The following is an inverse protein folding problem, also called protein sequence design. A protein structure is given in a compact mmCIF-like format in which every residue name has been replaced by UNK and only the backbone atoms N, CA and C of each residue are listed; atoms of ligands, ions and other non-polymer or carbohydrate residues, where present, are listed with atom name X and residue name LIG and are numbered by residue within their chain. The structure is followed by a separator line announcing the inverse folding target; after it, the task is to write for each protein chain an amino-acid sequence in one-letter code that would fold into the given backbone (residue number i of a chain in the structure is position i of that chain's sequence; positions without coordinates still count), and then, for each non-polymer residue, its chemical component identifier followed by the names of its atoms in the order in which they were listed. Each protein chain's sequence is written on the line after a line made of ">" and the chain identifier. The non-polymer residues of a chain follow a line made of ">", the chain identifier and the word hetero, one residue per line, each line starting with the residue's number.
data_IF_635564193229
#
_entry.id   IF_635564193229
#
_cell.length_a   1.000
_cell.length_b   1.000
_cell.length_c   1.000
_cell.angle_alpha   90.00
_cell.angle_beta   90.00
_cell.angle_gamma   90.00
#
_symmetry.space_group_name_H-M   'P 1'
#
loop_
_entity.id
_entity.type
_entity.pdbx_description
1 polymer ?
#
# COMPACT_ATOMS: atom_id res chain seq x y z
N UNK A 1 46.01 -9.77 93.80
CA UNK A 1 46.46 -10.65 93.38
C UNK A 1 46.30 -11.86 92.33
N UNK A 2 46.88 -11.36 91.21
CA UNK A 2 48.34 -12.37 90.67
C UNK A 2 47.60 -13.72 90.53
N UNK A 3 47.21 -14.53 89.17
CA UNK A 3 48.54 -14.27 88.32
C UNK A 3 47.68 -15.97 87.71
N UNK A 4 47.56 -15.75 86.17
CA UNK A 4 48.50 -16.60 85.44
C UNK A 4 47.90 -17.94 84.33
N UNK A 5 47.51 -17.87 83.59
CA UNK A 5 47.69 -18.74 81.94
C UNK A 5 48.10 -20.47 82.69
N UNK A 6 47.07 -20.79 81.93
CA UNK A 6 47.58 -21.73 80.61
C UNK A 6 46.71 -21.96 79.60
N UNK A 7 47.26 -22.33 78.55
CA UNK A 7 45.85 -22.69 76.80
C UNK A 7 46.15 -24.23 76.65
N UNK A 8 45.38 -24.48 76.25
CA UNK A 8 45.28 -26.10 75.41
C UNK A 8 44.36 -25.73 73.87
N UNK A 9 45.16 -26.50 73.10
CA UNK A 9 44.41 -26.24 71.67
C UNK A 9 43.57 -27.16 71.08
N UNK A 10 43.14 -26.71 70.26
CA UNK A 10 42.34 -27.53 68.76
C UNK A 10 42.03 -28.92 68.89
N UNK A 11 40.58 -28.56 67.94
CA UNK A 11 40.30 -29.75 66.99
C UNK A 11 39.20 -30.61 67.32
N UNK A 12 38.16 -30.84 67.37
CA UNK A 12 37.17 -31.66 66.56
C UNK A 12 35.96 -30.74 66.09
N UNK A 13 35.69 -30.32 64.71
CA UNK A 13 34.47 -30.38 64.00
C UNK A 13 34.31 -31.38 63.11
N UNK A 14 33.08 -31.73 62.45
CA UNK A 14 32.31 -31.01 61.67
C UNK A 14 31.06 -30.50 61.48
N UNK A 15 31.19 -29.41 61.71
CA UNK A 15 29.45 -28.66 61.89
C UNK A 15 28.64 -29.48 60.71
N UNK A 16 27.21 -29.95 60.70
CA UNK A 16 26.19 -29.88 59.79
C UNK A 16 26.28 -29.11 58.95
N UNK A 17 26.35 -28.99 57.73
CA UNK A 17 25.71 -27.84 56.68
C UNK A 17 23.88 -27.68 57.00
N UNK A 18 24.00 -26.41 57.02
CA UNK A 18 23.03 -25.43 56.96
C UNK A 18 22.96 -24.66 56.09
N UNK A 19 23.50 -25.23 54.69
CA UNK A 19 22.70 -24.66 53.31
C UNK A 19 21.22 -24.18 53.05
N UNK A 20 20.83 -23.07 54.06
CA UNK A 20 19.54 -22.48 53.57
C UNK A 20 19.48 -21.10 53.92
N UNK A 21 20.32 -20.18 52.91
CA UNK A 21 19.12 -18.58 53.24
C UNK A 21 19.45 -18.33 51.93
N UNK A 22 19.55 -19.17 50.82
CA UNK A 22 19.59 -18.55 49.37
C UNK A 22 18.13 -18.98 48.68
N UNK A 23 17.49 -20.14 49.23
CA UNK A 23 16.56 -20.65 48.31
C UNK A 23 15.01 -19.75 48.77
N UNK A 24 15.15 -19.17 49.73
CA UNK A 24 13.71 -17.84 50.81
C UNK A 24 14.00 -16.40 49.77
N UNK A 25 14.68 -16.17 49.31
CA UNK A 25 14.88 -14.96 48.26
C UNK A 25 14.21 -14.84 47.31
N UNK A 26 14.70 -16.21 46.48
CA UNK A 26 14.09 -16.59 44.94
C UNK A 26 12.44 -16.41 44.89
N UNK A 27 11.93 -17.22 46.25
CA UNK A 27 10.18 -17.07 45.76
C UNK A 27 9.78 -16.46 46.35
N UNK A 28 10.49 -14.87 46.55
CA UNK A 28 9.76 -13.94 47.19
C UNK A 28 9.72 -12.87 45.62
N UNK A 29 10.76 -12.86 44.50
CA UNK A 29 10.89 -12.57 43.43
C UNK A 29 9.82 -13.32 42.63
N UNK A 30 9.76 -14.27 42.63
CA UNK A 30 8.53 -14.88 41.27
C UNK A 30 7.17 -14.89 41.73
N UNK A 31 6.87 -14.59 43.22
CA UNK A 31 5.46 -14.63 43.58
C UNK A 31 4.69 -13.01 43.40
N UNK A 32 6.01 -12.15 43.68
CA UNK A 32 5.48 -10.22 43.39
C UNK A 32 5.07 -9.96 42.25
N UNK A 33 5.63 -10.46 41.12
CA UNK A 33 5.44 -10.70 39.55
C UNK A 33 4.20 -11.13 38.78
N UNK A 34 3.13 -11.54 39.86
CA UNK A 34 1.73 -12.00 39.13
C UNK A 34 0.37 -11.52 39.62
N UNK A 35 0.46 -10.80 40.53
CA UNK A 35 -0.89 -10.34 41.28
C UNK A 35 -1.29 -8.48 41.43
N UNK A 36 -0.72 -7.82 40.59
CA UNK A 36 -1.15 -7.00 40.57
C UNK A 36 -1.63 -6.21 39.21
N UNK A 37 -2.39 -6.15 38.47
CA UNK A 37 -2.84 -6.15 37.17
C UNK A 37 -1.99 -4.87 36.37
N UNK A 38 -1.60 -5.16 34.88
CA UNK A 38 -2.23 -4.34 34.25
C UNK A 38 -2.99 -4.18 32.83
N UNK A 39 -3.29 -2.93 32.54
CA UNK A 39 -3.96 -2.53 31.66
C UNK A 39 -2.95 -1.38 30.69
N UNK A 40 -1.96 -2.45 30.28
CA UNK A 40 -0.80 -1.73 29.84
C UNK A 40 0.65 -2.62 29.01
N UNK A 41 0.15 -3.68 28.27
CA UNK A 41 0.48 -4.50 27.32
C UNK A 41 0.25 -4.56 25.71
N UNK A 42 0.92 -2.95 25.09
CA UNK A 42 0.60 -2.58 23.88
C UNK A 42 1.93 -1.74 23.84
N UNK A 43 3.05 -1.18 24.31
CA UNK A 43 3.77 -0.03 24.75
C UNK A 43 5.00 -1.37 24.14
N UNK A 44 5.45 -2.30 24.42
CA UNK A 44 6.77 -2.41 24.49
C UNK A 44 7.33 -4.16 23.17
N UNK A 45 7.22 -3.24 21.46
CA UNK A 45 7.94 -3.88 21.09
C UNK A 45 8.44 -3.04 20.01
N UNK A 46 8.40 -2.17 20.12
CA UNK A 46 9.03 -1.14 19.13
C UNK A 46 10.19 -0.07 19.42
N UNK A 47 10.59 -0.12 20.13
CA UNK A 47 12.18 1.04 20.68
C UNK A 47 13.43 0.30 20.55
N UNK A 48 14.04 -0.26 20.67
CA UNK A 48 15.07 -1.11 20.06
C UNK A 48 15.56 -1.84 19.11
N UNK A 49 15.71 -1.47 17.88
CA UNK A 49 16.74 -2.53 17.17
C UNK A 49 18.21 -2.77 17.36
N UNK A 50 17.61 -4.28 17.40
CA UNK A 50 18.93 -5.59 17.91
C UNK A 50 17.24 -6.60 17.07
N UNK A 51 17.85 -6.90 15.68
CA UNK A 51 18.71 -7.35 14.98
C UNK A 51 18.81 -8.59 14.97
N UNK A 52 18.42 -9.77 14.69
CA UNK A 52 18.63 -11.05 14.38
C UNK A 52 17.36 -12.28 14.68
N UNK A 53 16.31 -12.37 13.38
CA UNK A 53 15.99 -13.24 12.89
C UNK A 53 15.60 -13.31 11.85
N UNK A 54 16.65 -13.97 10.67
CA UNK A 54 15.87 -14.00 9.41
C UNK A 54 14.73 -14.99 9.28
N UNK A 55 13.54 -14.47 9.07
CA UNK A 55 12.13 -15.27 8.89
C UNK A 55 12.63 -15.82 7.35
N UNK A 56 12.82 -16.93 7.70
CA UNK A 56 13.30 -18.31 6.56
C UNK A 56 11.33 -18.33 5.94
N UNK A 57 11.05 -17.63 5.41
CA UNK A 57 10.12 -17.86 4.42
C UNK A 57 10.29 -18.87 3.53
N UNK A 58 9.31 -20.39 3.76
CA UNK A 58 9.33 -21.17 3.34
C UNK A 58 8.85 -21.26 1.96
N UNK A 59 10.14 -22.22 0.74
CA UNK A 59 10.30 -21.93 -0.60
C UNK A 59 8.66 -21.84 -1.81
N UNK A 60 8.16 -20.80 -2.15
CA UNK A 60 6.69 -20.78 -2.03
C UNK A 60 6.79 -18.97 -2.71
N UNK A 61 6.38 -18.86 -3.55
CA UNK A 61 6.16 -17.59 -4.81
C UNK A 61 6.55 -16.29 -3.92
N UNK A 62 6.89 -15.12 -3.83
CA UNK A 62 7.76 -14.16 -3.48
C UNK A 62 6.63 -13.58 -2.43
N UNK A 63 5.27 -13.41 -1.45
CA UNK A 63 4.57 -12.74 -1.18
C UNK A 63 4.06 -11.79 -1.52
N UNK A 64 5.44 -10.79 -1.12
CA UNK A 64 5.51 -9.32 -1.85
C UNK A 64 5.93 -9.03 -3.14
N UNK A 65 6.04 -9.80 -4.22
CA UNK A 65 6.68 -9.88 -5.47
C UNK A 65 7.96 -8.28 -5.71
N UNK A 66 8.94 -9.06 -4.27
CA UNK A 66 9.86 -7.83 -4.59
C UNK A 66 10.50 -7.91 -5.53
N UNK A 67 11.07 -6.56 -6.66
CA UNK A 67 11.87 -6.87 -7.40
C UNK A 67 13.71 -7.25 -7.68
N UNK A 68 13.62 -7.39 -6.18
CA UNK A 68 15.11 -8.02 -5.69
C UNK A 68 15.28 -9.47 -5.37
N UNK A 69 14.86 -10.35 -6.32
CA UNK A 69 15.80 -11.88 -6.14
C UNK A 69 15.80 -12.42 -7.86
N UNK A 70 16.81 -12.23 -8.09
CA UNK A 70 17.90 -13.17 -9.23
C UNK A 70 17.90 -14.34 -8.48
N UNK A 71 16.56 -15.13 -8.74
CA UNK A 71 17.00 -16.93 -8.56
C UNK A 71 16.18 -17.68 -9.72
N UNK A 72 16.70 -18.26 -10.21
CA UNK A 72 16.64 -19.20 -11.61
C UNK A 72 15.30 -20.11 -11.06
N UNK A 73 14.58 -20.30 -11.12
CA UNK A 73 13.81 -21.39 -10.81
C UNK A 73 12.55 -21.73 -11.95
N UNK A 74 12.69 -22.51 -12.80
CA UNK A 74 11.81 -22.56 -13.73
C UNK A 74 10.61 -23.36 -13.67
N UNK A 75 9.27 -23.18 -13.26
CA UNK A 75 7.96 -22.93 -13.22
C UNK A 75 7.64 -23.52 -14.60
N UNK A 76 7.55 -24.35 -15.04
CA UNK A 76 6.67 -24.73 -16.37
C UNK A 76 5.73 -23.78 -16.80
N UNK A 77 5.70 -22.55 -17.96
CA UNK A 77 5.20 -21.61 -18.11
C UNK A 77 4.12 -22.20 -19.41
N UNK A 78 2.92 -21.94 -18.82
CA UNK A 78 1.55 -21.89 -19.57
C UNK A 78 2.03 -21.05 -20.57
N UNK A 79 2.35 -21.17 -21.98
CA UNK A 79 2.04 -20.67 -22.88
C UNK A 79 1.70 -19.19 -22.94
N UNK A 80 3.07 -18.35 -23.26
CA UNK A 80 3.01 -16.71 -22.58
C UNK A 80 1.80 -16.39 -23.98
N UNK A 81 0.75 -16.00 -23.39
CA UNK A 81 -0.40 -15.60 -24.25
C UNK A 81 0.26 -14.31 -24.58
N UNK A 82 0.21 -13.20 -25.56
CA UNK A 82 0.78 -12.13 -25.94
C UNK A 82 -0.15 -11.12 -25.47
N UNK A 83 0.22 -10.31 -24.28
CA UNK A 83 -0.75 -9.40 -23.93
C UNK A 83 -1.28 -8.48 -25.18
N UNK A 84 -2.51 -8.41 -25.37
CA UNK A 84 -2.68 -7.20 -25.83
C UNK A 84 -2.66 -6.32 -25.97
N UNK A 85 -2.28 -5.05 -27.21
CA UNK A 85 -1.93 -3.65 -27.06
C UNK A 85 -2.87 -3.13 -25.96
N UNK A 86 -1.81 -1.85 -24.95
CA UNK A 86 -2.97 -0.68 -23.95
C UNK A 86 -4.18 -0.82 -24.75
N UNK A 87 -3.93 0.28 -25.84
CA UNK A 87 -5.21 0.67 -26.56
C UNK A 87 -6.15 -0.45 -26.59
N UNK A 88 -5.97 -1.72 -26.58
CA UNK A 88 -7.60 -2.37 -26.94
C UNK A 88 -7.79 -2.93 -25.40
N UNK A 89 -7.34 -3.01 -24.53
CA UNK A 89 -7.77 -3.41 -23.20
C UNK A 89 -8.31 -2.34 -22.68
N UNK A 90 -8.35 -1.15 -23.25
CA UNK A 90 -9.27 0.15 -22.58
C UNK A 90 -10.47 0.29 -23.38
N UNK A 91 -10.55 -0.32 -24.75
CA UNK A 91 -11.85 -0.41 -25.45
C UNK A 91 -13.13 -1.36 -24.84
N UNK A 92 -12.17 -2.28 -23.90
CA UNK A 92 -13.53 -3.38 -23.03
C UNK A 92 -14.26 -2.79 -21.94
N UNK A 93 -15.32 -2.37 -21.84
CA UNK A 93 -15.68 -2.77 -20.44
C UNK A 93 -15.48 -3.02 -19.42
N UNK A 94 -14.93 -2.46 -18.36
CA UNK A 94 -14.48 -3.02 -17.22
C UNK A 94 -15.84 -3.10 -16.04
N UNK A 95 -15.75 -4.55 -16.05
CA UNK A 95 -17.26 -4.68 -14.75
C UNK A 95 -15.97 -3.89 -13.75
N UNK A 96 -17.31 -3.30 -12.58
CA UNK A 96 -16.65 -3.02 -11.04
C UNK A 96 -16.11 -3.95 -10.50
N UNK A 97 -15.30 -4.05 -9.19
CA UNK A 97 -14.48 -5.06 -8.20
C UNK A 97 -15.82 -5.44 -7.84
N UNK A 98 -15.79 -6.80 -7.77
CA UNK A 98 -17.18 -7.87 -6.40
C UNK A 98 -17.81 -6.78 -5.66
N UNK A 99 -18.95 -6.94 -5.01
CA UNK A 99 -19.04 -6.25 -3.83
C UNK A 99 -18.17 -7.20 -2.68
N UNK A 100 -17.60 -6.42 -1.48
CA UNK A 100 -16.88 -6.66 -0.88
C UNK A 100 -17.31 -7.00 0.40
N UNK A 101 -17.38 -8.34 1.27
CA UNK A 101 -18.01 -8.64 2.34
C UNK A 101 -17.52 -7.70 3.58
N UNK A 102 -18.28 -7.75 4.70
CA UNK A 102 -17.92 -6.74 5.63
C UNK A 102 -16.81 -6.74 6.24
N UNK A 103 -16.43 -8.44 6.31
CA UNK A 103 -14.78 -8.97 6.71
C UNK A 103 -13.68 -8.30 5.89
N UNK A 104 -13.67 -7.99 4.57
CA UNK A 104 -12.80 -7.81 3.81
C UNK A 104 -12.81 -6.17 3.81
N UNK A 105 -13.99 -5.45 3.95
CA UNK A 105 -14.13 -4.02 3.92
C UNK A 105 -13.42 -3.88 5.58
N UNK A 106 -13.24 -4.66 6.71
CA UNK A 106 -12.79 -4.17 7.47
C UNK A 106 -11.20 -4.97 7.73
N UNK A 107 -10.75 -5.51 7.03
CA UNK A 107 -9.33 -5.79 6.56
C UNK A 107 -8.69 -4.39 5.88
N UNK A 108 -9.57 -4.16 5.41
CA UNK A 108 -9.11 -3.01 4.29
C UNK A 108 -8.88 -1.89 4.82
N UNK A 109 -9.46 -1.36 5.82
CA UNK A 109 -9.33 -0.66 6.88
C UNK A 109 -8.55 -0.43 7.59
N UNK A 110 -8.17 -1.62 8.40
CA UNK A 110 -7.37 -2.25 8.99
C UNK A 110 -5.73 -1.55 8.46
N UNK A 111 -5.84 -1.98 7.42
CA UNK A 111 -4.57 -2.13 6.56
C UNK A 111 -4.50 -0.53 6.37
N UNK A 112 -5.06 0.20 6.22
CA UNK A 112 -4.82 1.59 5.81
C UNK A 112 -4.44 2.42 7.50
N UNK A 113 -5.14 1.71 8.36
CA UNK A 113 -4.80 2.21 9.94
C UNK A 113 -3.38 1.79 10.14
N UNK A 114 -2.55 0.57 10.31
CA UNK A 114 -1.72 0.74 9.98
C UNK A 114 -0.88 1.31 9.46
N UNK A 115 -1.18 1.36 8.34
CA UNK A 115 0.18 2.25 7.07
C UNK A 115 -0.31 3.34 7.59
N UNK A 116 -1.17 3.76 7.39
CA UNK A 116 -1.38 5.60 8.27
C UNK A 116 -0.51 5.86 9.38
N UNK A 117 -0.32 4.79 10.40
CA UNK A 117 0.20 4.52 11.67
C UNK A 117 1.89 4.75 11.48
N UNK A 118 2.75 4.17 10.73
CA UNK A 118 3.77 3.61 10.26
C UNK A 118 4.22 4.86 9.57
N UNK A 119 3.43 5.83 8.76
CA UNK A 119 3.87 7.34 8.72
C UNK A 119 3.77 7.87 9.33
N UNK A 120 3.19 7.89 10.00
CA UNK A 120 2.57 8.91 11.41
C UNK A 120 3.60 8.72 12.47
N UNK A 121 4.15 8.12 12.70
CA UNK A 121 5.03 7.15 13.92
C UNK A 121 6.60 7.91 13.70
N UNK A 122 6.87 7.47 12.34
CA UNK A 122 8.22 8.44 11.36
C UNK A 122 7.94 10.14 10.96
N UNK A 123 6.89 10.98 11.75
CA UNK A 123 6.86 12.07 11.47
C UNK A 123 6.34 12.49 9.83
N UNK A 124 5.80 11.57 9.55
CA UNK A 124 5.39 11.80 8.27
C UNK A 124 3.68 11.81 7.73
N UNK A 125 3.31 13.00 6.93
CA UNK A 125 1.66 13.42 6.72
C UNK A 125 0.77 11.77 6.51
N UNK A 126 -0.26 11.88 7.35
CA UNK A 126 -1.46 10.94 6.70
C UNK A 126 -1.54 10.73 6.03
N UNK A 127 -2.39 9.69 5.49
CA UNK A 127 -2.57 9.70 4.09
C UNK A 127 -4.22 9.62 3.81
N UNK A 128 -5.03 10.35 3.24
CA UNK A 128 -6.17 10.68 3.01
C UNK A 128 -7.43 9.00 2.25
N UNK A 129 -7.80 8.51 2.71
CA UNK A 129 -8.55 7.35 2.34
C UNK A 129 -9.45 7.68 0.86
N UNK A 130 -8.83 7.70 -0.39
CA UNK A 130 -9.57 7.77 -1.62
C UNK A 130 -10.51 6.96 -2.41
N UNK A 131 -11.73 6.93 -2.26
CA UNK A 131 -13.07 5.84 -2.72
C UNK A 131 -12.55 5.11 -4.15
N UNK A 132 -11.99 6.02 -5.44
CA UNK A 132 -11.50 5.65 -6.59
C UNK A 132 -10.76 4.39 -6.25
N UNK A 133 -9.48 5.25 -5.57
CA UNK A 133 -8.67 4.30 -5.22
C UNK A 133 -8.11 2.81 -4.84
N UNK A 134 -9.27 3.02 -3.89
CA UNK A 134 -10.02 1.96 -3.14
C UNK A 134 -10.49 0.70 -3.93
N UNK A 135 -11.31 1.44 -5.04
CA UNK A 135 -11.96 0.68 -6.23
C UNK A 135 -10.96 -0.18 -7.11
N UNK A 136 -9.98 0.95 -7.49
CA UNK A 136 -8.99 0.32 -8.10
C UNK A 136 -8.38 -0.57 -7.75
N UNK A 137 -7.90 -0.81 -6.66
CA UNK A 137 -7.21 -1.88 -5.81
C UNK A 137 -7.84 -3.13 -5.44
N UNK A 138 -9.37 -2.87 -5.46
CA UNK A 138 -9.80 -3.85 -5.10
C UNK A 138 -10.08 -4.74 -6.67
N UNK A 139 -10.69 -3.95 -7.50
CA UNK A 139 -10.26 -4.51 -8.62
C UNK A 139 -9.31 -5.26 -8.82
N UNK A 140 -7.94 -4.57 -8.73
CA UNK A 140 -6.72 -5.30 -9.26
C UNK A 140 -6.41 -6.64 -8.19
N UNK A 141 -6.95 -6.56 -7.01
CA UNK A 141 -7.20 -7.58 -5.71
C UNK A 141 -7.99 -8.87 -6.26
N UNK A 142 -9.00 -8.37 -7.27
CA UNK A 142 -9.71 -9.42 -7.60
C UNK A 142 -9.48 -9.71 -8.98
N UNK A 143 -8.88 -9.55 -10.16
CA UNK A 143 -8.47 -9.72 -11.14
C UNK A 143 -7.30 -10.60 -10.22
N UNK A 144 -6.02 -10.59 -9.83
CA UNK A 144 -5.59 -11.28 -9.26
C UNK A 144 -5.99 -12.30 -9.02
N UNK A 145 -6.77 -12.48 -7.87
CA UNK A 145 -7.25 -14.19 -7.43
C UNK A 145 -7.87 -14.57 -8.51
N UNK A 146 -8.78 -13.79 -9.85
CA UNK A 146 -9.57 -14.85 -10.92
C UNK A 146 -8.89 -15.19 -11.79
N UNK A 147 -7.57 -14.47 -12.17
CA UNK A 147 -6.71 -15.21 -13.45
C UNK A 147 -5.77 -16.07 -12.63
N UNK A 148 -5.61 -15.87 -11.41
CA UNK A 148 -4.72 -16.79 -10.47
C UNK A 148 -2.90 -16.73 -10.77
N UNK A 149 -2.45 -14.83 -10.87
CA UNK A 149 -1.50 -14.11 -10.86
C UNK A 149 -1.47 -13.84 -9.44
N UNK A 150 0.30 -13.17 -9.57
CA UNK A 150 0.17 -12.32 -8.11
C UNK A 150 1.17 -11.20 -9.15
N UNK A 151 1.40 -9.91 -9.39
CA UNK A 151 2.13 -8.68 -9.98
C UNK A 151 1.30 -7.86 -9.69
N UNK A 152 2.61 -6.77 -10.34
CA UNK A 152 1.57 -5.50 -10.24
C UNK A 152 1.00 -5.17 -12.23
N UNK A 153 1.23 -6.11 -12.66
CA UNK A 153 0.72 -5.85 -14.48
C UNK A 153 -0.08 -7.65 -14.71
N UNK A 154 -1.49 -6.99 -15.04
CA UNK A 154 -2.21 -8.27 -15.35
C UNK A 154 -1.93 -9.22 -16.81
N UNK A 155 -1.98 -10.29 -16.48
CA UNK A 155 -1.84 -11.07 -17.99
C UNK A 155 -1.97 -10.30 -19.42
N UNK A 156 -2.85 -9.25 -19.02
CA UNK A 156 -3.26 -8.54 -20.80
C UNK A 156 -2.46 -7.47 -20.72
N UNK A 157 -0.79 -7.00 -19.57
CA UNK A 157 -0.60 -5.95 -19.89
C UNK A 157 -1.08 -5.28 -19.07
N UNK A 158 -2.35 -4.80 -17.73
CA UNK A 158 -2.69 -3.98 -17.73
C UNK A 158 -1.77 -3.24 -16.29
N UNK A 159 -1.21 -2.52 -16.23
CA UNK A 159 -0.66 -1.72 -15.01
C UNK A 159 -1.11 -0.86 -14.44
N UNK A 160 -1.08 -0.38 -13.15
CA UNK A 160 -1.61 0.61 -12.37
C UNK A 160 -1.85 1.76 -12.58
N UNK A 161 -0.95 2.27 -13.48
CA UNK A 161 -1.37 3.62 -14.42
C UNK A 161 -2.62 3.07 -15.10
N UNK A 162 -2.64 2.63 -15.89
CA UNK A 162 -3.84 2.23 -16.78
C UNK A 162 -5.19 1.91 -15.80
N UNK A 163 -5.19 1.11 -14.97
CA UNK A 163 -6.24 0.90 -14.25
C UNK A 163 -7.11 2.29 -13.11
N UNK A 164 -5.62 2.87 -13.05
CA UNK A 164 -6.41 4.60 -12.01
C UNK A 164 -6.60 4.81 -13.21
N UNK A 165 -5.89 5.49 -14.35
CA UNK A 165 -6.68 6.05 -15.81
C UNK A 165 -8.30 5.75 -16.25
N UNK A 166 -8.49 4.47 -16.11
CA UNK A 166 -10.04 3.95 -16.75
C UNK A 166 -10.68 4.11 -15.37
N UNK A 167 -10.35 3.84 -14.18
CA UNK A 167 -11.34 3.78 -13.02
C UNK A 167 -11.79 4.42 -12.42
N UNK A 168 -10.83 5.39 -11.88
CA UNK A 168 -10.39 6.49 -10.93
C UNK A 168 -11.56 7.92 -11.62
N UNK A 169 -11.53 8.41 -12.69
CA UNK A 169 -12.38 9.10 -13.85
C UNK A 169 -12.10 10.11 -13.53
N UNK A 170 -11.41 11.01 -12.04
CA UNK A 170 -10.97 12.24 -11.23
C UNK A 170 -9.89 12.97 -10.77
N UNK A 171 -9.31 11.79 -10.36
CA UNK A 171 -7.79 11.74 -10.30
C UNK A 171 -6.41 12.47 -11.11
N UNK A 172 -6.06 13.49 -11.25
CA UNK A 172 -4.72 13.92 -11.84
C UNK A 172 -3.55 13.89 -10.87
N UNK A 173 -3.12 12.61 -11.24
CA UNK A 173 -1.71 12.47 -10.23
C UNK A 173 -0.32 11.76 -10.85
N UNK A 174 0.41 11.53 -9.60
CA UNK A 174 1.11 10.79 -9.57
C UNK A 174 0.99 9.49 -9.01
N UNK A 175 1.45 8.35 -9.09
CA UNK A 175 0.79 6.97 -8.21
C UNK A 175 1.73 5.77 -7.67
N UNK A 176 1.66 5.22 -6.84
CA UNK A 176 2.44 3.88 -6.72
C UNK A 176 1.66 2.66 -6.47
N UNK A 177 1.95 1.35 -6.27
CA UNK A 177 1.35 0.12 -5.78
C UNK A 177 2.38 -0.59 -5.10
N UNK A 178 1.13 -1.00 -3.97
CA UNK A 178 1.95 -2.43 -3.36
C UNK A 178 1.06 -3.71 -3.48
N UNK A 179 1.45 -5.03 -4.16
CA UNK A 179 0.69 -5.56 -3.97
C UNK A 179 1.27 -6.71 -3.16
N UNK A 180 0.54 -7.80 -2.61
CA UNK A 180 0.26 -8.81 -1.78
C UNK A 180 -0.30 -9.90 -1.38
N UNK A 181 -0.15 -11.07 -1.39
CA UNK A 181 -0.60 -12.32 -1.81
C UNK A 181 -0.06 -13.15 -0.10
N UNK A 182 -1.32 -13.17 0.27
CA UNK A 182 -1.10 -14.32 1.60
C UNK A 182 -2.38 -15.52 1.46
N UNK A 183 -1.54 -17.11 1.57
CA UNK A 183 -2.63 -17.61 1.77
C UNK A 183 -2.47 -18.37 3.06
N UNK A 184 -3.03 -18.57 4.07
CA UNK A 184 -2.89 -18.77 5.60
C UNK A 184 -3.62 -18.84 6.52
N UNK A 185 -3.52 -18.89 8.04
CA UNK A 185 -4.73 -19.10 8.86
C UNK A 185 -5.40 -17.74 9.42
N UNK A 186 -4.33 -16.77 8.94
CA UNK A 186 -4.49 -15.53 9.85
C UNK A 186 -5.87 -14.82 9.01
N UNK A 187 -6.46 -13.98 10.03
CA UNK A 187 -7.62 -13.35 9.63
C UNK A 187 -7.79 -12.39 9.81
N UNK A 188 -8.20 -11.33 9.87
CA UNK A 188 -9.10 -9.36 10.51
C UNK A 188 -7.71 -9.04 11.08
N UNK A 189 -7.46 -8.44 12.05
CA UNK A 189 -6.28 -7.30 12.60
C UNK A 189 -4.56 -8.39 12.49
N UNK A 190 -4.75 -9.55 12.72
CA UNK A 190 -3.60 -9.94 12.57
C UNK A 190 -3.02 -10.32 10.64
N UNK A 191 -3.90 -10.79 10.15
CA UNK A 191 -4.19 -10.58 8.48
C UNK A 191 -3.56 -9.20 8.04
N UNK A 192 -4.02 -8.00 9.03
CA UNK A 192 -3.35 -6.49 8.50
C UNK A 192 -1.83 -6.84 8.61
N UNK A 193 -1.46 -6.84 9.73
CA UNK A 193 -0.35 -6.47 10.26
C UNK A 193 0.50 -7.27 9.25
N UNK A 194 0.25 -8.28 9.45
CA UNK A 194 1.00 -9.11 8.49
C UNK A 194 1.35 -8.48 6.98
N UNK A 195 0.97 -7.94 6.58
CA UNK A 195 0.54 -7.97 4.76
C UNK A 195 1.08 -6.15 5.64
N UNK A 196 0.83 -5.78 6.20
CA UNK A 196 1.49 -3.93 6.44
C UNK A 196 3.01 -4.26 6.82
N UNK A 197 3.40 -5.46 7.54
CA UNK A 197 4.53 -5.24 7.98
C UNK A 197 5.70 -6.34 7.43
N UNK A 198 5.41 -7.15 6.25
CA UNK A 198 5.90 -7.29 4.87
C UNK A 198 5.90 -6.54 4.12
N UNK A 199 5.28 -5.63 3.51
CA UNK A 199 5.00 -3.99 2.66
C UNK A 199 6.66 -3.31 3.26
N UNK A 200 6.65 -3.01 4.72
CA UNK A 200 7.52 -2.54 5.45
C UNK A 200 8.68 -3.00 5.67
N UNK A 201 8.73 -4.21 5.15
CA UNK A 201 10.24 -5.22 5.02
C UNK A 201 10.68 -5.12 4.24
N UNK A 202 9.96 -5.22 2.91
CA UNK A 202 10.49 -4.93 1.26
C UNK A 202 10.81 -3.58 1.07
N UNK A 203 11.94 -3.39 0.61
CA UNK A 203 12.63 -1.76 -0.03
C UNK A 203 11.51 -1.05 -0.65
N UNK A 204 11.21 -1.91 -1.81
CA UNK A 204 10.43 -0.56 -2.57
C UNK A 204 9.54 -0.57 -2.39
N UNK A 205 8.28 -1.29 -1.20
CA UNK A 205 7.21 -1.65 -1.01
C UNK A 205 6.81 -0.17 0.22
N UNK A 206 8.18 -0.15 1.16
CA UNK A 206 8.15 0.69 2.17
C UNK A 206 8.70 1.94 1.56
N UNK A 207 9.62 1.57 0.56
CA UNK A 207 9.66 3.43 -0.64
C UNK A 207 8.20 3.60 -0.39
N UNK A 208 7.22 2.96 -1.49
CA UNK A 208 6.00 3.23 -1.42
C UNK A 208 5.10 3.64 -0.28
N UNK A 209 4.96 3.23 0.68
CA UNK A 209 4.67 3.83 2.04
C UNK A 209 5.16 5.20 2.67
N UNK A 210 5.82 4.73 2.54
CA UNK A 210 6.94 6.36 3.55
C UNK A 210 7.42 7.66 2.24
N UNK A 211 6.93 7.19 1.09
CA UNK A 211 6.86 8.54 -0.18
C UNK A 211 6.42 9.70 0.40
N UNK A 212 6.92 10.84 0.87
CA UNK A 212 6.16 12.26 1.21
C UNK A 212 5.54 12.90 0.56
N UNK A 213 5.77 12.88 -0.80
CA UNK A 213 4.23 12.86 -2.13
C UNK A 213 3.58 12.29 -2.02
N UNK A 214 3.54 11.49 -1.13
CA UNK A 214 1.97 10.44 -1.25
C UNK A 214 1.01 11.06 -0.42
N UNK A 215 0.01 11.28 -0.44
CA UNK A 215 -1.19 12.18 -0.28
C UNK A 215 -2.70 11.81 0.43
N UNK A 216 -3.00 10.67 -0.70
CA UNK A 216 -3.92 9.43 -0.56
C UNK A 216 -3.44 8.12 -0.83
N UNK A 217 -4.51 7.61 -0.46
CA UNK A 217 -3.73 5.89 -0.21
C UNK A 217 -5.66 5.50 -0.53
N UNK A 218 -5.97 4.09 -1.21
CA UNK A 218 -6.72 3.12 -1.54
C UNK A 218 -5.68 1.82 -1.08
N UNK A 219 -7.01 1.24 -0.09
CA UNK A 219 -6.36 -0.67 0.07
C UNK A 219 -7.80 -1.25 -0.21
N UNK A 220 -7.61 -2.21 -1.18
CA UNK A 220 -8.46 -3.24 -2.06
C UNK A 220 -7.90 -4.16 -1.69
N UNK A 221 -8.66 -5.55 -1.19
CA UNK A 221 -8.37 -6.67 -1.10
C UNK A 221 -9.83 -7.61 -1.90
N UNK A 222 -9.01 -9.03 -1.75
CA UNK A 222 -9.85 -9.71 -2.44
C UNK A 222 -9.92 -11.35 -2.00
N UNK A 223 -10.23 -11.68 -1.09
CA UNK A 223 -10.02 -13.20 -0.49
C UNK A 223 -11.29 -14.48 -0.05
N UNK A 224 -10.91 -15.47 -0.63
CA UNK A 224 -11.79 -16.44 -0.08
C UNK A 224 -11.62 -17.62 1.55
N UNK A 225 -12.48 -17.97 2.36
CA UNK A 225 -11.79 -18.75 3.11
C UNK A 225 -12.51 -20.09 2.90
N UNK A 226 -11.28 -21.34 3.00
CA UNK A 226 -11.61 -22.29 3.08
C UNK A 226 -13.18 -22.79 3.97
N UNK A 227 -13.98 -23.36 3.64
CA UNK A 227 -14.62 -24.12 4.53
C UNK A 227 -14.00 -25.64 5.50
N UNK A 228 -14.32 -25.83 6.49
CA UNK A 228 -14.16 -26.95 7.32
C UNK A 228 -12.84 -26.66 8.89
N UNK A 229 -12.59 -27.80 9.50
CA UNK A 229 -11.91 -27.50 10.60
C UNK A 229 -10.22 -27.43 10.15
N UNK A 230 -9.33 -26.21 10.32
CA UNK A 230 -8.17 -25.84 9.98
C UNK A 230 -8.40 -25.07 8.65
N UNK A 231 -9.57 -24.74 8.17
CA UNK A 231 -9.66 -23.54 6.98
C UNK A 231 -8.49 -22.74 7.23
N UNK A 232 -8.00 -22.37 5.77
CA UNK A 232 -6.94 -21.52 5.28
C UNK A 232 -7.87 -20.50 5.00
N UNK A 233 -7.38 -19.44 4.37
CA UNK A 233 -7.67 -17.95 3.54
C UNK A 233 -6.69 -17.69 3.00
N UNK A 234 -6.97 -17.24 1.36
CA UNK A 234 -6.32 -16.98 0.38
C UNK A 234 -6.67 -15.47 -0.01
N UNK A 235 -5.68 -14.42 0.46
CA UNK A 235 -6.08 -12.95 -0.10
C UNK A 235 -5.27 -12.38 -0.32
N UNK A 236 -5.68 -11.74 -1.93
CA UNK A 236 -4.90 -10.59 -2.28
C UNK A 236 -5.57 -9.08 -1.96
N UNK A 237 -4.24 -8.22 -1.53
CA UNK A 237 -4.56 -7.47 -1.46
C UNK A 237 -3.56 -6.24 -1.97
N UNK A 238 -3.93 -4.92 -2.24
CA UNK A 238 -3.39 -3.89 -3.12
C UNK A 238 -3.80 -2.63 -2.44
N UNK A 239 -2.26 -1.68 -1.93
CA UNK A 239 -2.29 -0.74 -2.02
C UNK A 239 -2.02 0.12 -3.34
N UNK A 240 -2.80 1.20 -3.17
CA UNK A 240 -2.80 2.38 -4.60
C UNK A 240 -2.26 3.93 -3.25
N UNK A 241 -1.65 4.18 -3.92
CA UNK A 241 -0.46 5.44 -3.53
C UNK A 241 -0.94 6.40 -4.46
N UNK A 242 -1.52 7.47 -4.15
CA UNK A 242 -1.64 9.24 -4.99
C UNK A 242 -0.85 10.25 -4.58
N UNK A 243 0.20 10.76 -5.32
CA UNK A 243 0.58 12.30 -4.74
C UNK A 243 -0.78 13.39 -6.00
N UNK A 244 -1.76 13.29 -5.38
CA UNK A 244 -2.89 14.34 -6.23
C UNK A 244 -2.00 15.82 -6.56
N UNK A 245 -2.35 16.18 -7.62
CA UNK A 245 -1.87 17.29 -8.19
C UNK A 245 -3.68 18.05 -8.09
N UNK A 246 -4.60 17.08 -8.72
CA UNK A 246 -5.89 18.09 -9.09
C UNK A 246 -6.84 16.99 -8.95
N UNK A 247 -8.01 17.57 -8.97
CA UNK A 247 -9.16 16.54 -8.82
C UNK A 247 -10.38 17.59 -10.00
N UNK A 248 -10.79 16.22 -11.05
CA UNK A 248 -12.31 17.10 -11.83
C UNK A 248 -12.81 17.12 -10.59
N UNK A 249 -13.79 18.29 -10.56
CA UNK A 249 -14.76 18.41 -10.13
C UNK A 249 -15.87 17.43 -10.55
N UNK A 250 -16.05 16.98 -11.55
CA UNK A 250 -17.20 15.98 -12.30
C UNK A 250 -16.12 14.52 -12.74
N UNK A 251 -16.77 13.60 -13.06
CA UNK A 251 -15.81 12.48 -13.55
C UNK A 251 -15.81 12.97 -14.62
N UNK A 252 -14.93 12.47 -15.40
CA UNK A 252 -14.34 12.45 -16.82
C UNK A 252 -14.86 11.27 -17.61
N UNK A 253 -16.22 11.39 -18.51
CA UNK A 253 -16.44 10.96 -19.18
C UNK A 253 -15.55 9.97 -19.73
N UNK A 254 -15.79 8.66 -19.93
CA UNK A 254 -15.06 7.33 -20.65
C UNK A 254 -15.18 7.46 -22.33
N UNK A 255 -16.08 7.33 -22.62
CA UNK A 255 -16.33 7.29 -23.79
C UNK A 255 -17.01 8.45 -24.54
N UNK A 256 -16.48 8.99 -25.60
CA UNK A 256 -17.39 10.54 -26.13
C UNK A 256 -17.00 10.24 -28.20
N UNK A 257 -18.18 10.96 -28.21
CA UNK A 257 -17.72 10.87 -29.91
C UNK A 257 -16.71 12.19 -31.00
N UNK A 258 -15.83 12.06 -31.41
CA UNK A 258 -14.54 13.18 -31.66
C UNK A 258 -15.89 14.56 -31.74
N UNK A 259 -15.22 15.50 -31.54
CA UNK A 259 -15.27 16.76 -31.52
C UNK A 259 -16.62 17.36 -29.83
N UNK A 260 -16.49 16.33 -29.38
CA UNK A 260 -17.21 16.70 -27.85
C UNK A 260 -16.43 17.91 -27.16
N UNK A 261 -16.90 18.65 -26.85
CA UNK A 261 -16.71 19.64 -26.25
C UNK A 261 -16.10 19.36 -24.57
N UNK A 262 -15.53 19.24 -23.68
CA UNK A 262 -15.54 18.66 -22.21
C UNK A 262 -15.14 20.25 -21.48
N UNK A 263 -16.52 20.74 -20.77
CA UNK A 263 -16.16 21.23 -19.74
C UNK A 263 -15.13 20.82 -18.36
N UNK A 264 -13.96 21.15 -18.52
CA UNK A 264 -12.79 20.53 -17.67
C UNK A 264 -13.29 21.86 -16.52
N UNK A 265 -13.41 21.69 -15.07
CA UNK A 265 -12.88 22.27 -13.71
C UNK A 265 -12.30 21.46 -13.09
N UNK A 266 -10.89 22.00 -12.81
CA UNK A 266 -10.03 21.08 -11.79
C UNK A 266 -9.81 21.89 -10.52
N UNK A 267 -9.78 21.46 -9.29
CA UNK A 267 -9.31 21.58 -8.30
C UNK A 267 -7.99 21.14 -7.48
N UNK A 268 -7.32 22.17 -7.58
CA UNK A 268 -5.65 21.52 -7.01
C UNK A 268 -5.92 20.71 -6.13
N UNK A 269 -5.29 20.01 -5.21
CA UNK A 269 -4.92 19.34 -3.98
C UNK A 269 -4.00 20.44 -3.19
N UNK A 270 -4.62 20.10 -1.50
CA UNK A 270 -3.92 20.82 -1.31
C UNK A 270 -2.45 21.31 -1.51
N UNK A 271 -1.85 22.83 -1.47
CA UNK A 271 -0.75 23.00 -1.53
C UNK A 271 -0.04 22.62 -2.75
N UNK A 272 -0.56 22.39 -3.74
CA UNK A 272 -0.64 22.37 -5.28
C UNK A 272 -0.84 23.50 -6.00
N UNK A 273 0.12 23.49 -7.04
CA UNK A 273 -0.68 24.90 -7.71
C UNK A 273 -1.88 24.66 -8.71
N UNK A 274 -2.79 25.67 -9.04
CA UNK A 274 -3.51 25.29 -10.25
C UNK A 274 -2.89 24.98 -11.36
N UNK A 275 -3.64 24.14 -12.14
CA UNK A 275 -3.64 23.82 -13.80
C UNK A 275 -3.32 24.65 -14.82
N UNK A 276 -2.48 25.20 -15.33
CA UNK A 276 -2.71 25.82 -16.66
C UNK A 276 -3.16 25.52 -17.97
N UNK A 277 -2.80 24.24 -18.40
CA UNK A 277 -3.22 23.39 -18.95
C UNK A 277 -3.63 22.05 -19.26
N UNK A 278 -4.55 21.78 -20.22
CA UNK A 278 -5.19 20.40 -20.17
C UNK A 278 -4.92 19.88 -21.79
N UNK A 279 -4.36 18.46 -21.79
CA UNK A 279 -4.30 18.21 -23.11
C UNK A 279 -4.26 16.60 -23.13
N UNK A 280 -4.70 16.43 -24.65
CA UNK A 280 -5.53 15.15 -24.74
C UNK A 280 -3.98 14.19 -25.68
N UNK A 281 -3.46 13.49 -25.45
CA UNK A 281 -2.16 12.72 -25.46
C UNK A 281 -2.67 11.30 -26.24
N UNK A 282 -1.96 11.03 -27.61
CA UNK A 282 -2.56 10.02 -28.27
C UNK A 282 -1.47 8.59 -27.13
N UNK A 283 -1.83 7.51 -26.29
CA UNK A 283 -1.36 6.45 -25.90
C UNK A 283 -0.82 5.53 -26.98
N UNK A 284 -0.98 5.33 -28.08
CA UNK A 284 0.21 4.72 -29.37
C UNK A 284 0.73 5.68 -29.44
N UNK A 285 1.40 6.70 -29.36
CA UNK A 285 1.94 7.27 -30.24
C UNK A 285 3.06 8.71 -29.31
N UNK A 286 2.26 8.96 -28.26
CA UNK A 286 2.34 9.84 -27.07
C UNK A 286 2.12 11.10 -27.68
N UNK A 287 1.88 11.35 -28.90
CA UNK A 287 1.74 12.74 -29.24
C UNK A 287 0.19 13.65 -28.73
N UNK A 288 0.05 14.91 -28.43
CA UNK A 288 -0.80 15.88 -28.10
C UNK A 288 -1.36 15.91 -29.61
N UNK A 289 -3.09 15.55 -29.26
CA UNK A 289 -4.09 15.96 -30.40
C UNK A 289 -4.58 17.00 -30.44
N UNK A 290 -4.89 17.34 -28.97
CA UNK A 290 -5.93 18.48 -28.34
C UNK A 290 -5.19 18.99 -27.57
N UNK A 291 -5.25 20.36 -26.92
CA UNK A 291 -5.49 20.67 -25.50
C UNK A 291 -6.24 22.28 -25.63
N UNK A 292 -6.28 22.76 -24.30
CA UNK A 292 -6.77 24.13 -24.38
C UNK A 292 -6.37 24.32 -22.74
N UNK A 293 -6.31 25.81 -22.86
CA UNK A 293 -5.68 26.30 -21.67
C UNK A 293 -6.80 26.66 -20.75
N UNK A 294 -6.07 26.52 -19.62
CA UNK A 294 -7.12 26.75 -18.17
C UNK A 294 -7.08 28.22 -17.66
N UNK A 295 -8.19 28.59 -17.20
CA UNK A 295 -8.56 30.11 -16.64
C UNK A 295 -8.42 29.80 -15.20
N UNK A 296 -7.84 30.15 -14.00
CA UNK A 296 -8.09 29.93 -12.87
C UNK A 296 -9.36 31.24 -12.25
N UNK A 297 -10.25 30.72 -11.88
CA UNK A 297 -11.37 31.25 -11.19
C UNK A 297 -11.42 30.86 -9.69
N UNK A 298 -11.87 31.59 -8.56
CA UNK A 298 -12.35 31.11 -7.30
C UNK A 298 -11.61 29.92 -7.28
N UNK A 299 -10.55 29.37 -6.54
CA UNK A 299 -9.62 28.43 -6.89
C UNK A 299 -10.17 26.95 -7.65
N UNK A 300 -10.28 27.62 -8.66
CA UNK A 300 -10.64 26.32 -9.99
C UNK A 300 -10.18 26.71 -11.18
N UNK A 301 -9.29 25.92 -11.44
CA UNK A 301 -8.28 25.69 -12.96
C UNK A 301 -10.12 25.63 -13.87
N UNK A 302 -10.25 26.00 -15.01
CA UNK A 302 -11.35 25.62 -15.94
C UNK A 302 -11.52 26.16 -17.27
N UNK A 303 -11.68 25.67 -18.06
CA UNK A 303 -11.97 25.61 -19.79
C UNK A 303 -12.46 24.28 -20.40
N UNK A 304 -12.54 24.41 -21.42
CA UNK A 304 -13.37 23.79 -22.18
C UNK A 304 -12.37 23.11 -23.61
N UNK A 305 -11.90 21.99 -23.38
CA UNK A 305 -11.16 20.84 -24.21
C UNK A 305 -11.94 20.02 -25.07
N UNK A 306 -12.03 20.88 -26.51
CA UNK A 306 -12.58 20.07 -27.80
C UNK A 306 -11.93 18.70 -28.28
N UNK A 307 -12.34 17.76 -27.97
CA UNK A 307 -11.29 16.58 -28.51
C UNK A 307 -11.35 16.21 -29.82
N UNK A 308 -10.20 15.63 -30.44
CA UNK A 308 -9.88 15.53 -31.65
C UNK A 308 -8.69 14.37 -31.98
N UNK A 309 -8.96 13.36 -33.28
CA UNK A 309 -8.10 12.57 -33.33
C UNK A 309 -9.22 11.11 -33.94
N UNK A 310 -8.68 10.32 -34.32
CA UNK A 310 -9.53 8.99 -34.77
C UNK A 310 -9.88 8.23 -33.60
N UNK A 311 -10.72 7.48 -33.93
CA UNK A 311 -11.55 6.21 -32.80
C UNK A 311 -9.99 5.96 -31.92
N UNK A 312 -9.89 5.62 -31.16
CA UNK A 312 -8.53 5.89 -30.55
C UNK A 312 -8.71 6.22 -28.90
N UNK A 313 -7.93 5.27 -27.51
CA UNK A 313 -7.56 4.97 -26.63
C UNK A 313 -6.55 6.80 -26.39
N UNK A 314 -6.94 7.88 -25.05
CA UNK A 314 -6.14 8.57 -25.36
C UNK A 314 -5.97 9.29 -23.22
N UNK A 315 -4.59 9.54 -23.49
CA UNK A 315 -4.94 9.72 -21.94
C UNK A 315 -4.97 11.56 -21.48
N UNK A 316 -5.27 12.14 -20.84
CA UNK A 316 -5.45 13.53 -20.57
C UNK A 316 -4.71 13.69 -19.12
N UNK A 317 -4.09 14.52 -19.76
CA UNK A 317 -2.69 15.11 -19.02
C UNK A 317 -3.19 16.75 -18.80
N UNK A 318 -2.65 17.22 -17.24
CA UNK A 318 -2.80 18.79 -16.74
C UNK A 318 -1.04 19.28 -17.31
N UNK A 319 -0.76 20.23 -17.01
CA UNK A 319 0.02 21.58 -17.13
C UNK A 319 0.01 22.14 -15.91
N UNK A 320 1.05 21.64 -14.48
CA UNK A 320 1.03 22.47 -13.03
C UNK A 320 2.57 22.91 -13.47
N UNK A 321 2.48 24.64 -13.15
CA UNK A 321 3.61 25.14 -12.84
C UNK A 321 4.36 24.16 -11.88
N UNK A 322 5.80 24.66 -11.59
CA UNK A 322 6.86 24.49 -11.09
C UNK A 322 6.61 25.54 -10.29
N UNK A 323 6.82 25.50 -8.77
CA UNK A 323 6.64 26.54 -7.73
C UNK A 323 8.28 27.19 -7.59
N UNK A 324 8.79 26.23 -8.18
CA UNK A 324 10.43 26.17 -7.97
C UNK A 324 11.11 27.37 -8.68
N UNK A 325 10.71 27.19 -10.11
CA UNK A 325 10.89 27.57 -11.21
C UNK A 325 9.47 27.80 -12.39
N UNK A 326 9.67 29.28 -12.42
CA UNK A 326 8.19 29.40 -13.51
C UNK A 326 8.92 29.39 -14.59
N UNK A 327 9.31 28.96 -15.21
CA UNK A 327 10.07 28.37 -16.44
C UNK A 327 9.75 26.78 -16.64
N UNK A 328 9.60 26.23 -15.70
CA UNK A 328 8.60 24.40 -16.01
C UNK A 328 7.33 24.57 -15.55
N UNK A 329 7.18 23.52 -15.85
CA UNK A 329 5.90 22.88 -15.67
C UNK A 329 6.38 21.35 -15.72
N UNK A 330 5.22 20.29 -14.20
CA UNK A 330 5.14 19.37 -14.45
C UNK A 330 3.64 18.56 -15.14
N UNK A 331 3.88 17.85 -15.94
CA UNK A 331 3.29 17.33 -16.47
C UNK A 331 2.54 15.78 -16.10
N UNK A 332 1.32 15.93 -15.78
CA UNK A 332 0.80 15.22 -14.22
C UNK A 332 -0.24 14.10 -15.37
N UNK A 333 -0.52 13.01 -15.39
CA UNK A 333 -1.51 12.09 -15.89
C UNK A 333 -2.86 12.10 -14.99
N UNK A 334 -4.10 11.95 -16.30
CA UNK A 334 -5.01 12.00 -15.45
C UNK A 334 -6.10 10.79 -16.59
N UNK A 335 -7.43 10.67 -16.12
CA UNK A 335 -8.27 10.28 -16.97
C UNK A 335 -7.88 9.50 -18.02
N UNK A 336 -8.82 8.15 -18.97
CA UNK A 336 -8.34 8.34 -20.26
C UNK A 336 -9.57 8.58 -20.59
N UNK A 337 -9.73 8.76 -22.02
CA UNK A 337 -10.89 8.44 -22.67
C UNK A 337 -10.56 7.72 -24.15
N UNK A 338 -12.12 7.57 -24.50
CA UNK A 338 -11.75 6.56 -25.74
C UNK A 338 -12.67 7.18 -26.31
N UNK A 339 -12.28 7.84 -27.77
CA UNK A 339 -12.78 7.90 -29.17
C UNK A 339 -13.76 6.87 -29.68
N UNK A 340 -14.53 7.18 -30.06
CA UNK A 340 -15.83 5.95 -30.50
C UNK A 340 -16.32 7.03 -31.88
#
# INVERSE_FOLDING_TARGET
>A
MKNMNNPVSSSTSPARSSMMPLALFLLVLVAGFYLIRPPALIFWHYVLGMGDDQATFAEGADPFGSPDKNTGARTAALPPMKPPPIPTVLFQGWAPAPQRPKAITELEEEIHALTVHERTRRGKTALDTNPGLVETAAWHSHDMFAKNYHGHVSPEGIGPGERIGKLHRRLFGVWAENVAFRKGPESGQRLAAWFVQGWMNSMGHRRNILNDGMTHLGVGCFGKKDQGAGATGAYYCTQVFAEAYGWSEQPIPAEMPIGTEIAIRLRPEAGKPLATRISQVSLKNDKTLASANLTARAGVASGNLRVRGPTGAYRLSIHVPDTNDANRYFVVSGPYIVIK
#
